data_IF_161571925928
#
_entry.id   IF_161571925928
#
_cell.length_a   1.000
_cell.length_b   1.000
_cell.length_c   1.000
_cell.angle_alpha   90.00
_cell.angle_beta   90.00
_cell.angle_gamma   90.00
#
_symmetry.space_group_name_H-M   'P 1'
#
loop_
_entity.id
_entity.type
_entity.pdbx_description
1 polymer ?
#
# COMPACT_ATOMS: atom_id res chain seq x y z
N UNK A 1 -27.06 1.12 6.93
CA UNK A 1 -27.01 0.35 5.65
C UNK A 1 -25.57 -0.68 6.48
N UNK A 2 -24.85 -0.06 6.75
CA UNK A 2 -23.30 -0.17 7.15
C UNK A 2 -23.62 -1.34 8.56
N UNK A 3 -24.37 -1.54 9.07
CA UNK A 3 -24.80 -2.73 10.30
C UNK A 3 -25.40 -3.91 9.63
N UNK A 4 -25.61 -4.14 8.31
CA UNK A 4 -25.98 -5.28 7.38
C UNK A 4 -24.39 -6.03 6.77
N UNK A 5 -23.63 -4.67 6.36
CA UNK A 5 -22.65 -5.49 5.86
C UNK A 5 -21.69 -6.03 6.36
N UNK A 6 -21.12 -4.99 7.65
CA UNK A 6 -20.39 -5.83 9.28
C UNK A 6 -20.54 -7.57 9.36
N UNK A 7 -22.03 -7.59 9.15
CA UNK A 7 -22.46 -8.98 9.90
C UNK A 7 -22.12 -9.90 8.48
N UNK A 8 -22.60 -9.74 7.57
CA UNK A 8 -22.29 -10.91 5.78
C UNK A 8 -20.91 -10.45 5.61
N UNK A 9 -20.03 -9.53 6.14
CA UNK A 9 -18.53 -9.46 5.80
C UNK A 9 -17.68 -10.58 5.38
N UNK A 10 -18.06 -11.00 6.88
CA UNK A 10 -16.92 -12.89 6.86
C UNK A 10 -17.12 -13.85 5.53
N UNK A 11 -18.32 -14.35 5.55
CA UNK A 11 -18.78 -15.12 5.00
C UNK A 11 -18.92 -14.83 3.35
N UNK A 12 -19.12 -13.41 3.16
CA UNK A 12 -18.76 -12.66 1.75
C UNK A 12 -17.20 -12.75 1.19
N UNK A 13 -16.66 -12.77 2.51
CA UNK A 13 -14.73 -12.53 2.08
C UNK A 13 -14.03 -13.73 1.69
N UNK A 14 -15.12 -15.05 2.32
CA UNK A 14 -14.93 -16.25 2.34
C UNK A 14 -15.20 -16.98 0.98
N UNK A 15 -16.18 -15.96 0.68
CA UNK A 15 -16.70 -16.40 -1.52
C UNK A 15 -15.42 -15.62 -1.88
N UNK A 16 -14.82 -14.66 -1.61
CA UNK A 16 -13.72 -13.80 -2.73
C UNK A 16 -12.30 -14.81 -2.19
N UNK A 17 -12.36 -15.36 -0.96
CA UNK A 17 -10.85 -15.83 -0.82
C UNK A 17 -11.26 -16.64 -1.27
N UNK A 18 -12.06 -18.01 -1.98
CA UNK A 18 -12.10 -19.29 -2.35
C UNK A 18 -12.11 -18.67 -3.94
N UNK A 19 -12.98 -17.87 -4.44
CA UNK A 19 -12.89 -17.13 -6.21
C UNK A 19 -11.38 -16.91 -6.53
N UNK A 20 -11.06 -16.35 -5.70
CA UNK A 20 -9.68 -15.54 -5.75
C UNK A 20 -8.20 -16.67 -5.55
N UNK A 21 -8.69 -17.71 -4.91
CA UNK A 21 -7.78 -18.46 -4.39
C UNK A 21 -6.19 -18.33 -5.24
N UNK A 22 -6.38 -18.82 -6.46
CA UNK A 22 -5.26 -18.35 -7.44
C UNK A 22 -4.21 -17.31 -7.28
N UNK A 23 -4.84 -16.37 -7.33
CA UNK A 23 -4.56 -15.17 -7.62
C UNK A 23 -4.02 -14.77 -6.21
N UNK A 24 -4.85 -14.71 -5.29
CA UNK A 24 -4.42 -14.44 -4.06
C UNK A 24 -2.63 -15.36 -3.50
N UNK A 25 -2.70 -16.34 -3.68
CA UNK A 25 -1.66 -17.63 -3.87
C UNK A 25 -0.66 -17.08 -4.28
N UNK A 26 -0.48 -16.20 -5.88
CA UNK A 26 0.63 -15.78 -6.61
C UNK A 26 0.67 -14.45 -6.21
N UNK A 27 -0.13 -13.93 -5.48
CA UNK A 27 0.12 -12.26 -5.05
C UNK A 27 0.76 -12.63 -3.77
N UNK A 28 0.49 -13.48 -2.73
CA UNK A 28 0.91 -13.86 -1.91
C UNK A 28 2.60 -14.41 -1.83
N UNK A 29 2.83 -15.10 -2.48
CA UNK A 29 4.27 -15.75 -2.70
C UNK A 29 5.14 -14.82 -2.83
N UNK A 30 4.44 -13.91 -4.16
CA UNK A 30 5.38 -12.54 -4.44
C UNK A 30 5.51 -11.78 -3.04
N UNK A 31 4.85 -11.39 -2.85
CA UNK A 31 4.65 -10.20 -2.00
C UNK A 31 5.66 -10.83 -0.29
N UNK A 32 5.79 -12.17 -0.33
CA UNK A 32 6.55 -13.00 0.26
C UNK A 32 8.10 -12.62 -0.05
N UNK A 33 8.51 -12.85 -1.31
CA UNK A 33 9.71 -12.87 -1.84
C UNK A 33 10.22 -11.33 -1.83
N UNK A 34 9.72 -10.42 -1.95
CA UNK A 34 9.74 -8.66 -1.60
C UNK A 34 10.02 -8.16 -0.60
N UNK A 35 9.41 -8.71 0.54
CA UNK A 35 9.38 -8.66 1.81
C UNK A 35 10.47 -9.55 2.71
N UNK A 36 11.33 -10.19 1.56
CA UNK A 36 12.51 -10.73 2.19
C UNK A 36 13.84 -9.38 1.79
N UNK A 37 13.72 -8.84 0.87
CA UNK A 37 14.19 -7.86 0.62
C UNK A 37 14.56 -6.79 1.39
N UNK A 38 15.58 -5.97 1.91
CA UNK A 38 15.73 -4.40 2.73
C UNK A 38 15.05 -3.58 1.82
N UNK A 39 14.86 -2.74 2.76
CA UNK A 39 14.65 -1.62 2.26
C UNK A 39 14.74 -0.59 1.35
N UNK A 40 16.23 -0.39 1.23
CA UNK A 40 17.11 -0.09 0.18
C UNK A 40 17.07 -0.57 -1.00
N UNK A 41 17.25 -2.13 -0.89
CA UNK A 41 17.05 -2.84 -1.87
C UNK A 41 15.76 -3.00 -2.57
N UNK A 42 14.66 -3.21 -1.84
CA UNK A 42 13.28 -3.02 -2.62
C UNK A 42 13.19 -1.77 -3.51
N UNK A 43 13.76 -0.34 -2.22
CA UNK A 43 13.38 1.11 -3.03
C UNK A 43 14.13 1.14 -4.43
N UNK A 44 15.62 0.50 -4.51
CA UNK A 44 16.05 0.57 -5.68
C UNK A 44 15.53 -0.22 -7.07
N UNK A 45 15.07 -1.38 -6.39
CA UNK A 45 14.99 -1.99 -7.52
C UNK A 45 13.79 -1.72 -8.30
N UNK A 46 12.33 -0.76 -7.52
CA UNK A 46 11.42 -0.21 -7.76
C UNK A 46 11.71 1.15 -8.49
N UNK A 47 12.78 1.77 -8.66
CA UNK A 47 13.22 2.67 -9.19
C UNK A 47 13.03 4.09 -8.91
N UNK A 48 13.06 4.21 -6.94
CA UNK A 48 12.85 5.44 -6.31
C UNK A 48 13.87 6.17 -6.05
N UNK A 49 14.08 7.24 -6.33
CA UNK A 49 14.79 8.56 -6.24
C UNK A 49 15.48 8.19 -4.82
N UNK A 50 16.66 7.98 -4.60
CA UNK A 50 17.44 8.45 -3.11
C UNK A 50 17.19 9.58 -2.64
N UNK A 51 16.90 10.52 -2.98
CA UNK A 51 16.03 11.27 -2.19
C UNK A 51 14.99 11.32 -1.13
N UNK A 52 14.45 10.17 -1.59
CA UNK A 52 13.20 9.80 -0.85
C UNK A 52 14.18 8.23 0.17
N UNK A 53 15.60 7.97 0.60
CA UNK A 53 16.06 6.87 0.92
C UNK A 53 15.93 7.60 2.20
N UNK A 54 16.16 8.77 2.67
CA UNK A 54 16.22 9.41 4.26
C UNK A 54 15.42 8.83 4.94
N UNK A 55 16.00 8.08 6.29
CA UNK A 55 15.51 7.20 7.22
C UNK A 55 15.56 6.00 6.96
N UNK A 56 16.23 5.46 5.55
CA UNK A 56 16.68 3.85 5.50
C UNK A 56 18.04 4.12 5.27
N UNK A 57 18.91 4.82 5.14
CA UNK A 57 20.58 5.07 5.13
C UNK A 57 21.12 4.78 6.14
N UNK A 58 21.08 4.79 7.36
CA UNK A 58 21.38 4.95 8.63
C UNK A 58 22.29 3.51 9.06
N UNK A 59 24.07 3.94 9.38
CA UNK A 59 24.63 2.66 9.57
C UNK A 59 24.10 1.60 10.53
N UNK A 60 22.90 2.12 11.48
CA UNK A 60 22.49 0.87 12.50
C UNK A 60 20.80 0.43 12.16
N UNK A 61 21.02 -0.31 11.05
CA UNK A 61 20.33 -1.43 10.91
C UNK A 61 20.19 -2.13 12.17
N UNK A 62 21.13 -2.33 13.23
CA UNK A 62 20.79 -2.60 14.54
C UNK A 62 20.62 -1.62 15.77
N UNK A 63 19.63 -2.07 16.09
CA UNK A 63 19.12 -1.28 17.19
C UNK A 63 19.91 -0.89 18.46
N UNK A 64 20.27 0.95 18.25
CA UNK A 64 20.98 1.79 19.44
C UNK A 64 20.08 2.16 20.04
N UNK A 65 19.77 1.85 21.06
CA UNK A 65 18.64 3.10 21.84
C UNK A 65 18.80 3.97 22.44
N UNK A 66 19.53 5.31 22.02
CA UNK A 66 19.77 6.40 22.52
C UNK A 66 19.74 7.82 21.59
N UNK A 67 19.07 7.18 20.06
CA UNK A 67 18.66 8.22 19.13
C UNK A 67 17.14 8.52 19.31
N UNK A 68 15.85 9.13 19.27
CA UNK A 68 14.73 9.27 19.15
C UNK A 68 14.95 8.39 17.58
N UNK A 69 13.86 7.33 17.96
CA UNK A 69 13.72 6.31 16.87
C UNK A 69 13.25 7.06 15.32
N UNK A 70 14.36 7.13 14.95
CA UNK A 70 14.36 7.69 13.06
C UNK A 70 13.30 6.96 12.60
N UNK A 71 11.81 6.91 12.80
CA UNK A 71 10.57 6.36 12.13
C UNK A 71 10.65 6.21 10.34
N UNK A 72 10.85 5.28 9.88
CA UNK A 72 10.97 5.14 8.24
C UNK A 72 10.16 6.28 8.03
N UNK A 73 10.76 7.00 6.59
CA UNK A 73 10.12 7.87 6.19
C UNK A 73 8.69 7.64 5.89
N UNK A 74 8.49 6.29 5.15
CA UNK A 74 7.30 6.10 5.71
C UNK A 74 6.33 4.88 5.83
N UNK A 75 6.76 4.93 7.36
CA UNK A 75 6.08 4.13 8.22
C UNK A 75 4.85 4.13 8.45
N UNK A 76 4.47 5.81 8.21
CA UNK A 76 2.75 6.08 8.85
C UNK A 76 1.78 6.15 7.91
N UNK A 77 2.40 5.73 6.73
CA UNK A 77 1.84 5.28 5.73
C UNK A 77 1.14 4.07 5.17
N UNK A 78 2.36 3.17 5.82
CA UNK A 78 2.35 1.54 5.46
C UNK A 78 1.40 1.58 6.51
N UNK A 79 1.33 1.67 7.96
CA UNK A 79 0.08 1.66 9.04
C UNK A 79 -1.32 1.96 8.73
N UNK A 80 -0.97 3.04 8.26
CA UNK A 80 -2.40 3.53 7.62
C UNK A 80 -3.32 2.88 6.67
N UNK A 81 -2.69 2.10 5.33
CA UNK A 81 -2.78 1.04 4.60
C UNK A 81 -3.06 -0.19 5.30
N UNK A 82 -2.53 -0.57 6.09
CA UNK A 82 -3.00 -1.70 6.62
C UNK A 82 -4.24 -1.73 7.73
N UNK A 83 -4.92 -0.88 7.77
CA UNK A 83 -6.54 -0.49 8.31
C UNK A 83 -7.27 -1.07 7.08
N UNK A 84 -6.78 -1.16 5.84
CA UNK A 84 -8.09 -1.89 5.40
C UNK A 84 -8.13 -3.15 5.47
N UNK A 85 -7.23 -3.76 5.98
CA UNK A 85 -8.35 -4.93 6.39
C UNK A 85 -9.20 -5.56 7.99
N UNK A 86 -9.33 -4.10 8.35
CA UNK A 86 -10.36 -3.98 9.67
C UNK A 86 -11.32 -2.87 9.13
N UNK A 87 -11.12 -2.41 8.29
CA UNK A 87 -12.12 -1.78 7.75
C UNK A 87 -13.73 -2.27 6.49
N UNK A 88 -14.68 -2.33 6.68
CA UNK A 88 -15.76 -3.13 6.58
C UNK A 88 -16.52 -2.54 5.69
N UNK A 89 -16.32 -1.28 5.55
CA UNK A 89 -17.30 -0.17 4.37
C UNK A 89 -16.31 0.27 3.21
N UNK A 90 -17.12 0.03 2.12
CA UNK A 90 -16.21 0.50 0.87
C UNK A 90 -15.19 1.71 1.06
N UNK A 91 -16.68 2.87 1.36
CA UNK A 91 -16.30 3.93 1.46
C UNK A 91 -14.97 4.56 1.91
N UNK A 92 -15.24 3.52 3.37
CA UNK A 92 -14.22 3.88 4.64
C UNK A 92 -12.81 3.26 4.21
N UNK A 93 -12.85 1.90 3.48
CA UNK A 93 -11.46 1.44 2.73
C UNK A 93 -10.68 2.77 1.36
N UNK A 94 -12.09 3.12 0.52
CA UNK A 94 -11.27 4.23 0.19
C UNK A 94 -10.48 5.68 0.82
N UNK A 95 -11.33 5.98 2.02
CA UNK A 95 -10.88 6.48 2.79
C UNK A 95 -9.18 6.61 3.51
N UNK A 96 -9.19 5.21 4.23
CA UNK A 96 -8.00 4.30 3.87
C UNK A 96 -6.98 4.74 3.21
N UNK A 97 -7.46 4.66 1.67
CA UNK A 97 -6.45 4.05 0.48
C UNK A 97 -6.19 6.03 0.57
N UNK A 98 -7.30 7.07 0.74
CA UNK A 98 -6.79 8.51 0.54
C UNK A 98 -5.61 9.04 1.51
N UNK A 99 -5.88 8.56 2.60
CA UNK A 99 -5.39 8.62 3.96
C UNK A 99 -3.43 8.39 3.72
N UNK A 100 -3.28 7.31 3.03
CA UNK A 100 -2.35 6.67 2.98
C UNK A 100 -1.38 8.05 2.21
N UNK A 101 -2.09 8.60 1.06
CA UNK A 101 -1.47 9.44 0.03
C UNK A 101 -0.92 10.40 0.68
N UNK A 102 -1.95 10.80 1.54
CA UNK A 102 -1.62 12.47 2.67
C UNK A 102 -0.88 12.22 3.08
N UNK A 103 -0.59 11.00 4.10
CA UNK A 103 0.71 10.64 4.79
C UNK A 103 1.88 10.16 4.35
N UNK A 104 2.00 9.64 2.78
CA UNK A 104 3.53 10.16 2.40
C UNK A 104 3.45 11.53 1.61
N UNK A 105 2.58 11.86 1.14
CA UNK A 105 2.71 13.73 0.98
C UNK A 105 3.21 14.43 2.00
N UNK A 106 2.90 14.55 3.24
CA UNK A 106 3.26 14.81 4.53
C UNK A 106 4.51 14.40 5.11
N UNK A 107 4.91 13.06 4.40
CA UNK A 107 6.49 12.65 4.97
C UNK A 107 7.47 13.30 4.08
N UNK A 108 6.98 13.37 2.88
CA UNK A 108 7.90 14.04 1.80
C UNK A 108 7.68 15.27 1.84
N UNK A 109 7.04 16.30 2.13
CA UNK A 109 6.96 17.70 2.46
C UNK A 109 7.64 17.76 3.57
N UNK A 110 8.37 17.15 4.71
CA UNK A 110 8.35 17.54 5.65
C UNK A 110 10.04 17.16 5.57
N UNK A 111 10.66 16.48 4.55
CA UNK A 111 11.87 16.39 4.51
C UNK A 111 12.12 17.40 2.74
N UNK A 112 11.79 17.16 2.00
CA UNK A 112 12.22 17.77 0.91
C UNK A 112 11.49 19.78 0.91
N UNK A 113 10.45 19.64 1.83
CA UNK A 113 9.84 21.09 1.93
C UNK A 113 8.29 21.36 1.54
N UNK A 114 7.76 21.89 2.60
CA UNK A 114 6.31 22.36 2.58
C UNK A 114 5.84 22.36 0.90
N UNK A 115 6.33 22.78 0.14
CA UNK A 115 5.81 23.21 -0.89
C UNK A 115 6.50 22.17 -2.10
N UNK A 116 6.38 21.26 -1.74
CA UNK A 116 7.58 19.84 -2.66
C UNK A 116 5.75 19.34 -3.29
N UNK A 117 6.02 19.45 -4.69
CA UNK A 117 5.25 18.73 -5.35
C UNK A 117 5.45 17.17 -6.08
N UNK A 118 5.28 16.15 -5.76
CA UNK A 118 5.90 14.92 -6.79
C UNK A 118 4.58 14.71 -7.98
N UNK A 119 5.47 14.20 -9.09
CA UNK A 119 4.60 14.37 -10.12
C UNK A 119 4.03 12.48 -9.80
N UNK A 120 3.29 12.01 -11.05
CA UNK A 120 3.24 10.51 -10.88
C UNK A 120 4.20 9.35 -10.75
N UNK A 121 5.14 10.19 -11.52
CA UNK A 121 6.35 9.14 -11.94
C UNK A 121 7.60 8.68 -10.41
N UNK A 122 7.28 9.72 -9.87
CA UNK A 122 8.06 9.97 -7.92
C UNK A 122 6.83 8.88 -7.68
N UNK A 123 5.68 9.36 -7.17
CA UNK A 123 4.69 9.00 -6.14
C UNK A 123 4.64 7.68 -6.47
N UNK A 124 4.22 7.12 -7.52
CA UNK A 124 3.63 5.82 -7.88
C UNK A 124 4.92 4.71 -7.43
N UNK A 125 6.18 4.55 -8.02
CA UNK A 125 7.28 3.58 -6.84
C UNK A 125 7.18 3.89 -5.22
N UNK A 126 6.85 4.97 -4.99
CA UNK A 126 6.78 4.97 -3.34
C UNK A 126 5.42 4.46 -3.01
N UNK A 127 4.36 4.85 -3.59
CA UNK A 127 3.42 4.40 -3.03
C UNK A 127 2.94 2.03 -3.24
N UNK A 128 3.68 1.90 -4.48
CA UNK A 128 4.17 0.45 -4.87
C UNK A 128 4.84 -0.19 -3.57
N UNK A 129 5.90 0.67 -2.97
CA UNK A 129 6.76 0.44 -1.82
C UNK A 129 6.24 0.12 -0.71
N UNK A 130 5.14 1.20 -0.57
CA UNK A 130 4.41 1.18 0.46
C UNK A 130 3.08 0.14 0.67
N UNK A 131 2.53 -0.48 -0.41
CA UNK A 131 1.76 -1.14 -0.78
C UNK A 131 2.36 -2.58 -0.50
N UNK A 132 3.88 -2.71 -1.00
CA UNK A 132 4.74 -4.04 -0.66
C UNK A 132 4.45 -4.16 1.05
N UNK A 133 5.03 -2.85 1.89
CA UNK A 133 5.53 -3.01 3.68
C UNK A 133 4.31 -2.81 3.64
N UNK A 134 3.46 -2.87 3.36
CA UNK A 134 1.86 -3.30 4.17
C UNK A 134 1.49 -4.37 4.10
N UNK A 135 1.89 -5.28 3.74
CA UNK A 135 1.66 -6.99 3.39
C UNK A 135 0.01 -6.95 3.32
N UNK A 136 -0.57 -6.70 2.94
CA UNK A 136 -2.19 -7.18 2.60
C UNK A 136 -2.56 -8.38 2.82
N UNK A 137 -2.46 -8.88 3.00
CA UNK A 137 -3.28 -10.20 3.11
C UNK A 137 -4.40 -10.20 1.93
N UNK A 138 -4.92 -10.47 0.72
CA UNK A 138 -6.00 -11.17 -0.42
C UNK A 138 -6.36 -9.64 -0.22
N UNK A 139 -5.21 -8.80 -1.22
CA UNK A 139 -5.34 -7.54 -1.73
C UNK A 139 -6.38 -7.22 -2.92
N UNK A 140 -6.16 -8.62 -3.36
CA UNK A 140 -7.57 -8.86 -4.43
C UNK A 140 -8.73 -8.72 -4.28
N UNK A 141 -8.82 -9.61 -2.84
CA UNK A 141 -10.49 -9.42 -2.60
C UNK A 141 -10.70 -8.33 -1.88
N UNK A 142 -9.72 -7.39 -1.60
CA UNK A 142 -10.04 -6.33 -0.87
C UNK A 142 -10.59 -5.29 -2.16
N UNK A 143 -9.75 -5.41 -3.18
CA UNK A 143 -10.06 -4.68 -4.15
C UNK A 143 -11.20 -4.98 -5.37
N UNK A 144 -11.87 -5.96 -5.41
CA UNK A 144 -13.26 -6.61 -5.98
C UNK A 144 -14.29 -6.30 -4.86
N UNK A 145 -14.38 -6.15 -3.19
CA UNK A 145 -15.20 -5.54 -2.64
C UNK A 145 -14.93 -4.51 -2.45
N UNK A 146 -14.16 -3.91 -2.78
CA UNK A 146 -13.98 -2.19 -3.01
C UNK A 146 -14.91 -1.90 -4.44
N UNK A 147 -14.70 -2.84 -5.48
CA UNK A 147 -15.34 -2.20 -6.96
C UNK A 147 -16.74 -2.96 -7.19
N UNK A 148 -17.26 -3.85 -6.40
CA UNK A 148 -18.96 -4.58 -6.48
C UNK A 148 -19.80 -3.74 -5.05
N UNK A 149 -18.95 -2.58 -4.43
CA UNK A 149 -19.84 -2.29 -3.44
C UNK A 149 -19.82 -0.42 -3.50
N UNK A 150 -18.81 -0.01 -4.41
CA UNK A 150 -18.93 1.40 -4.21
C UNK A 150 -19.87 2.27 -5.18
N UNK A 151 -20.22 3.06 -4.79
CA UNK A 151 -21.28 3.32 -6.07
C UNK A 151 -20.51 4.02 -7.11
N UNK A 152 -20.77 4.44 -8.58
CA UNK A 152 -20.30 4.50 -9.36
C UNK A 152 -20.04 6.20 -9.92
N UNK A 153 -20.77 6.87 -8.84
CA UNK A 153 -20.29 8.42 -8.96
C UNK A 153 -18.93 8.51 -8.26
N UNK A 154 -19.07 7.77 -7.48
CA UNK A 154 -17.28 7.62 -6.37
C UNK A 154 -16.25 6.93 -7.39
N UNK A 155 -16.49 6.45 -8.28
CA UNK A 155 -15.60 5.64 -9.18
C UNK A 155 -14.60 6.95 -10.27
N UNK A 156 -15.33 7.83 -9.51
CA UNK A 156 -14.36 8.98 -10.91
C UNK A 156 -14.39 10.36 -10.01
N UNK A 157 -13.28 10.78 -10.37
CA UNK A 157 -12.41 11.71 -9.42
C UNK A 157 -11.24 11.19 -8.60
N UNK A 158 -10.71 12.09 -7.61
CA UNK A 158 -9.47 11.66 -7.15
C UNK A 158 -9.27 10.64 -6.12
N UNK A 159 -10.72 9.97 -5.54
CA UNK A 159 -10.62 8.85 -4.76
C UNK A 159 -10.78 7.70 -5.47
N UNK A 160 -11.12 7.78 -7.05
CA UNK A 160 -11.42 6.77 -8.06
C UNK A 160 -9.40 6.59 -8.82
N UNK A 161 -9.42 7.69 -8.90
CA UNK A 161 -7.38 8.04 -9.62
C UNK A 161 -6.46 6.91 -8.39
N UNK A 162 -6.63 7.40 -6.99
CA UNK A 162 -5.90 6.78 -6.03
C UNK A 162 -6.64 5.49 -5.66
N UNK A 163 -7.38 4.69 -6.22
CA UNK A 163 -8.32 3.46 -5.92
C UNK A 163 -7.22 2.87 -7.26
N UNK A 164 -7.52 3.08 -8.64
CA UNK A 164 -6.94 2.68 -9.59
C UNK A 164 -5.11 2.51 -9.30
N UNK A 165 -4.76 3.64 -8.91
CA UNK A 165 -3.44 3.62 -8.83
C UNK A 165 -3.11 2.04 -7.48
N UNK A 166 -3.40 1.69 -6.90
CA UNK A 166 -3.97 0.31 -5.48
C UNK A 166 -3.67 -0.61 -6.34
N UNK A 167 -4.93 -0.76 -7.57
CA UNK A 167 -4.92 -1.95 -8.57
C UNK A 167 -3.71 -1.77 -9.45
N UNK A 168 -3.51 -1.01 -10.05
CA UNK A 168 -1.96 -0.85 -10.40
C UNK A 168 -0.72 -1.67 -9.79
N UNK A 169 -0.60 -1.06 -8.53
CA UNK A 169 0.24 -2.00 -7.41
C UNK A 169 -0.18 -3.42 -7.35
N UNK A 170 -1.07 -3.44 -6.79
CA UNK A 170 -1.27 -4.96 -7.32
C UNK A 170 -0.64 -5.62 -7.98
N UNK A 171 -1.41 -5.12 -9.34
CA UNK A 171 -1.59 -6.47 -10.57
C UNK A 171 -0.13 -5.96 -11.26
N UNK A 172 0.91 -5.07 -10.53
CA UNK A 172 2.67 -5.22 -10.83
C UNK A 172 3.14 -6.13 -9.88
N UNK A 173 2.81 -6.34 -8.38
CA UNK A 173 3.11 -7.22 -7.46
C UNK A 173 2.76 -8.83 -7.93
N UNK A 174 1.33 -8.73 -8.72
CA UNK A 174 1.12 -10.55 -9.26
C UNK A 174 1.60 -10.47 -10.77
N UNK A 175 2.18 -9.45 -11.27
CA UNK A 175 2.35 -10.17 -12.73
C UNK A 175 4.30 -9.96 -12.89
N UNK A 176 4.65 -9.13 -12.18
CA UNK A 176 6.30 -8.97 -12.59
C UNK A 176 6.78 -9.89 -11.33
N UNK A 177 8.23 -10.96 -12.32
CA UNK A 177 8.78 -11.56 -11.30
C UNK A 177 10.39 -10.59 -11.34
N UNK A 178 10.76 -10.67 -9.82
CA UNK A 178 11.54 -10.13 -9.64
C UNK A 178 12.69 -11.16 -9.94
N UNK A 179 13.51 -11.02 -10.74
CA UNK A 179 14.51 -11.97 -11.02
C UNK A 179 15.83 -10.63 -10.75
N UNK A 180 16.37 -11.01 -9.13
CA UNK A 180 17.16 -10.56 -8.77
C UNK A 180 18.13 -11.59 -8.70
N UNK A 181 19.36 -11.67 -9.02
CA UNK A 181 20.70 -12.47 -8.89
C UNK A 181 21.45 -12.60 -7.98
#
# INVERSE_FOLDING_TARGET
MTDRLKRVHPALFVLYALHNKREDDLYWRRLLKWNRQPDLTLMAFLGIDQKFWVGYTGPNNQMSPTSPLKEQLFQEAVETLQQLKTTFSPIEKLLVIRSTFQKMTTAVQHELGSNYLWSMDELFPVFHFVVVRARILQLGSEIHFIEDFLEPAMQHGELGLMFTTLKACYFQILQEKMSIN
#
